data_IF_827844574754
#
_entry.id   IF_827844574754
#
_cell.length_a   1.000
_cell.length_b   1.000
_cell.length_c   1.000
_cell.angle_alpha   90.00
_cell.angle_beta   90.00
_cell.angle_gamma   90.00
#
_symmetry.space_group_name_H-M   'P 1'
#
loop_
_entity.id
_entity.type
_entity.pdbx_description
1 polymer ?
#
# COMPACT_ATOMS: atom_id res chain seq x y z
N UNK A 1 3.68 1.63 25.74
CA UNK A 1 2.02 1.79 26.20
C UNK A 1 1.42 0.72 25.55
N UNK A 2 1.13 1.53 23.78
CA UNK A 2 -0.34 1.28 23.13
C UNK A 2 0.28 -0.21 22.49
N UNK A 3 1.81 -0.78 22.13
CA UNK A 3 2.13 -2.46 22.30
C UNK A 3 1.26 -3.42 23.55
N UNK A 4 1.95 -2.93 24.28
CA UNK A 4 1.05 -3.61 25.32
C UNK A 4 -0.44 -3.82 25.40
N UNK A 5 -0.87 -2.52 25.02
CA UNK A 5 -2.42 -2.95 25.06
C UNK A 5 -2.92 -3.40 23.30
N UNK A 6 -2.56 -3.34 23.04
CA UNK A 6 -2.95 -3.84 21.77
C UNK A 6 -2.48 -5.96 21.55
N UNK A 7 -1.77 -5.96 22.32
CA UNK A 7 -1.39 -7.59 22.64
C UNK A 7 -2.43 -7.98 24.03
N UNK A 8 -3.41 -7.21 24.77
CA UNK A 8 -4.37 -7.34 25.96
C UNK A 8 -5.15 -7.48 24.97
N UNK A 9 -5.64 -6.59 23.99
CA UNK A 9 -6.82 -6.64 23.20
C UNK A 9 -7.09 -8.09 22.29
N UNK A 10 -5.49 -8.53 21.47
CA UNK A 10 -5.48 -9.81 20.93
C UNK A 10 -5.87 -11.08 21.66
N UNK A 11 -5.62 -10.95 22.75
CA UNK A 11 -5.43 -12.00 24.02
C UNK A 11 -6.42 -12.39 24.03
N UNK A 12 -7.96 -11.46 24.44
CA UNK A 12 -9.32 -11.05 24.69
C UNK A 12 -9.66 -11.54 23.34
N UNK A 13 -10.08 -11.48 22.45
CA UNK A 13 -10.08 -11.95 21.06
C UNK A 13 -9.91 -13.64 20.60
N UNK A 14 -8.64 -13.51 21.35
CA UNK A 14 -8.44 -15.01 21.05
C UNK A 14 -9.10 -15.80 21.87
N UNK A 15 -9.73 -15.38 23.15
CA UNK A 15 -10.93 -16.01 24.33
C UNK A 15 -11.61 -16.14 23.44
N UNK A 16 -11.70 -15.89 22.79
CA UNK A 16 -13.57 -15.71 22.38
C UNK A 16 -14.68 -14.19 22.45
N UNK A 17 -14.08 -13.22 22.90
CA UNK A 17 -14.06 -12.08 23.22
C UNK A 17 -14.70 -11.30 21.52
N UNK A 18 -15.69 -10.68 21.25
CA UNK A 18 -16.00 -9.44 20.38
C UNK A 18 -15.57 -8.29 20.73
N UNK A 19 -14.39 -7.33 20.00
CA UNK A 19 -13.98 -6.71 20.24
C UNK A 19 -13.82 -5.07 19.46
N UNK A 20 -14.97 -4.00 20.02
CA UNK A 20 -15.63 -3.00 19.16
C UNK A 20 -14.42 -2.09 19.05
N UNK A 21 -13.65 -1.59 18.26
CA UNK A 21 -12.85 -0.46 18.69
C UNK A 21 -12.74 0.91 17.88
N UNK A 22 -12.71 1.59 18.47
CA UNK A 22 -13.17 3.03 17.57
C UNK A 22 -11.79 3.94 17.73
N UNK A 23 -11.30 4.23 16.99
CA UNK A 23 -9.75 5.11 16.80
C UNK A 23 -9.78 6.06 15.26
N UNK A 24 -9.19 6.97 15.55
CA UNK A 24 -8.94 7.64 14.86
C UNK A 24 -7.39 7.23 13.86
N UNK A 25 -6.22 6.71 14.55
CA UNK A 25 -5.26 5.78 14.32
C UNK A 25 -5.54 4.46 13.13
N UNK A 26 -5.20 5.07 12.11
CA UNK A 26 -5.34 3.99 11.14
C UNK A 26 -4.32 2.51 10.96
N UNK A 27 -3.28 2.72 11.61
CA UNK A 27 -2.15 1.90 12.29
C UNK A 27 -2.87 1.29 13.06
N UNK A 28 -3.81 1.22 14.10
CA UNK A 28 -4.60 0.29 14.67
C UNK A 28 -5.23 -0.51 14.01
N UNK A 29 -6.15 -0.06 13.62
CA UNK A 29 -7.19 -0.29 12.72
C UNK A 29 -6.88 -1.41 12.10
N UNK A 30 -5.82 -1.26 11.26
CA UNK A 30 -4.99 -2.04 10.69
C UNK A 30 -4.16 -3.46 10.87
N UNK A 31 -3.83 -3.27 12.18
CA UNK A 31 -3.13 -4.40 13.17
C UNK A 31 -4.29 -4.97 13.89
N UNK A 32 -5.19 -4.50 14.29
CA UNK A 32 -5.96 -4.96 15.47
C UNK A 32 -7.21 -5.57 14.68
N UNK A 33 -7.74 -4.90 13.87
CA UNK A 33 -9.14 -5.00 13.09
C UNK A 33 -9.45 -6.21 12.15
N UNK A 34 -10.27 -7.37 11.73
CA UNK A 34 -10.45 -7.65 10.66
C UNK A 34 -11.74 -7.17 9.79
N UNK A 35 -12.37 -6.51 11.23
CA UNK A 35 -13.08 -6.07 9.72
C UNK A 35 -13.42 -4.42 10.00
N UNK A 36 -13.64 -3.56 9.21
CA UNK A 36 -13.21 -2.23 9.89
C UNK A 36 -14.05 -1.32 8.88
N UNK A 37 -15.27 -0.45 9.95
CA UNK A 37 -16.12 0.61 9.20
C UNK A 37 -15.55 2.43 9.42
N UNK A 38 -15.63 2.44 8.06
CA UNK A 38 -15.43 3.85 8.02
C UNK A 38 -16.34 4.48 7.76
N UNK A 39 -16.13 5.63 8.88
CA UNK A 39 -17.23 7.09 9.12
C UNK A 39 -16.84 8.00 8.69
N UNK A 40 -17.69 9.12 7.80
CA UNK A 40 -17.38 10.66 7.69
C UNK A 40 -18.12 11.65 7.68
N UNK A 41 -18.16 12.54 8.54
CA UNK A 41 -19.50 13.52 8.63
C UNK A 41 -20.73 13.10 9.39
N UNK A 42 -20.73 11.66 9.78
CA UNK A 42 -21.72 11.16 10.43
C UNK A 42 -22.07 9.56 10.08
N UNK A 43 -21.35 9.60 8.33
CA UNK A 43 -22.39 8.71 7.46
C UNK A 43 -21.06 7.63 7.45
N UNK A 44 -22.13 6.53 7.15
CA UNK A 44 -20.63 5.30 6.95
C UNK A 44 -20.36 5.50 5.71
N UNK A 45 -19.03 5.66 5.20
CA UNK A 45 -18.44 5.20 4.14
C UNK A 45 -18.38 3.95 3.66
N UNK A 46 -17.76 2.98 4.38
CA UNK A 46 -17.32 1.54 4.13
C UNK A 46 -17.77 0.66 5.64
N UNK A 47 -18.29 -0.12 5.16
CA UNK A 47 -18.10 -1.38 6.49
C UNK A 47 -17.75 -2.74 5.87
N UNK A 48 -16.67 -3.14 5.33
CA UNK A 48 -15.65 -4.28 4.74
C UNK A 48 -14.98 -4.87 5.66
N UNK A 49 -14.56 -6.46 5.18
CA UNK A 49 -13.10 -6.92 5.95
C UNK A 49 -12.15 -5.84 5.13
N UNK A 50 -11.50 -5.97 6.23
CA UNK A 50 -9.63 -5.28 5.96
C UNK A 50 -9.51 -5.59 4.61
N UNK A 51 -9.17 -6.44 4.30
CA UNK A 51 -8.43 -7.19 2.96
C UNK A 51 -9.46 -6.46 1.70
N UNK A 52 -10.50 -6.82 1.79
CA UNK A 52 -11.58 -6.04 0.80
C UNK A 52 -10.79 -4.43 0.69
N UNK A 53 -10.65 -3.96 2.05
CA UNK A 53 -10.46 -2.66 1.81
C UNK A 53 -9.49 -2.11 1.07
N UNK A 54 -8.66 -3.10 1.21
CA UNK A 54 -6.82 -2.75 0.51
C UNK A 54 -7.70 -3.10 -0.97
N UNK A 55 -8.43 -3.82 -1.41
CA UNK A 55 -8.22 -4.44 -3.04
C UNK A 55 -8.58 -3.25 -3.34
N UNK A 56 -9.71 -2.02 -2.81
CA UNK A 56 -10.29 -0.96 -3.29
C UNK A 56 -8.89 -0.15 -3.73
N UNK A 57 -7.97 -0.35 -3.33
CA UNK A 57 -6.33 0.32 -4.04
C UNK A 57 -6.45 -0.32 -5.53
N UNK A 58 -6.35 0.75 -6.20
CA UNK A 58 -6.04 -0.16 -7.85
C UNK A 58 -4.62 0.41 -7.97
N UNK A 59 -3.91 1.36 -7.20
CA UNK A 59 -2.39 1.83 -7.80
C UNK A 59 -1.64 1.04 -6.76
N UNK A 60 -0.38 0.73 -7.62
CA UNK A 60 0.36 -0.12 -6.57
C UNK A 60 1.97 0.27 -6.68
N UNK A 61 2.33 1.31 -5.69
CA UNK A 61 3.98 1.26 -5.92
C UNK A 61 5.17 -0.18 -6.25
N UNK A 62 6.52 0.15 -6.91
CA UNK A 62 7.28 -0.73 -7.10
C UNK A 62 8.49 0.12 -6.77
N UNK A 63 9.53 -0.16 -6.13
CA UNK A 63 10.75 0.56 -5.86
C UNK A 63 11.80 -0.90 -6.88
N UNK A 64 12.37 -0.19 -7.80
CA UNK A 64 13.57 -1.08 -8.09
C UNK A 64 15.30 -0.34 -7.93
N UNK A 65 15.67 -1.41 -6.70
CA UNK A 65 17.52 -0.80 -6.58
C UNK A 65 18.10 -0.92 -7.97
N UNK A 66 19.05 0.10 -8.42
CA UNK A 66 19.35 -0.41 -9.79
C UNK A 66 21.28 -0.54 -9.21
N UNK A 67 21.34 -1.33 -9.96
CA UNK A 67 22.98 -1.17 -9.70
C UNK A 67 24.09 -0.20 -10.40
N UNK A 68 23.21 1.01 -11.05
CA UNK A 68 23.69 2.08 -11.71
C UNK A 68 22.96 3.44 -11.04
N UNK A 69 23.26 4.46 -11.21
CA UNK A 69 22.47 5.84 -11.42
C UNK A 69 21.85 5.49 -12.99
N UNK A 70 20.75 6.28 -12.76
CA UNK A 70 20.14 6.47 -14.32
C UNK A 70 21.05 7.80 -14.81
N UNK A 71 20.89 8.19 -15.31
CA UNK A 71 21.10 9.60 -15.66
C UNK A 71 19.91 9.73 -16.86
N UNK A 72 19.68 8.84 -17.95
CA UNK A 72 18.57 9.24 -18.56
C UNK A 72 17.53 8.31 -18.11
N UNK A 73 15.98 8.97 -18.03
CA UNK A 73 14.93 7.55 -17.89
C UNK A 73 13.97 7.59 -19.32
N UNK A 74 14.08 5.93 -19.44
CA UNK A 74 13.64 6.18 -20.27
C UNK A 74 11.91 6.33 -20.52
N UNK A 75 11.77 6.78 -21.85
CA UNK A 75 10.04 7.57 -22.36
C UNK A 75 9.05 6.71 -22.08
N UNK A 76 9.13 5.48 -22.02
CA UNK A 76 8.57 4.49 -21.97
C UNK A 76 7.63 4.52 -20.25
N UNK A 77 8.64 4.69 -19.28
CA UNK A 77 8.20 4.89 -17.76
C UNK A 77 8.06 6.12 -17.10
N UNK A 78 7.76 7.11 -18.14
CA UNK A 78 7.21 8.58 -17.44
C UNK A 78 5.86 8.32 -16.95
N UNK A 79 5.39 7.60 -17.36
CA UNK A 79 3.23 7.53 -17.80
C UNK A 79 3.36 6.68 -16.32
N UNK A 80 4.16 6.19 -15.73
CA UNK A 80 4.43 5.41 -14.15
C UNK A 80 4.87 6.58 -13.12
N UNK A 81 4.84 7.65 -13.17
CA UNK A 81 4.98 8.75 -12.08
C UNK A 81 6.77 8.55 -11.62
N UNK A 82 7.64 8.42 -12.93
CA UNK A 82 9.03 7.69 -11.70
C UNK A 82 9.40 9.30 -10.59
N UNK A 83 9.55 8.18 -9.62
CA UNK A 83 10.75 8.78 -8.74
C UNK A 83 12.12 8.16 -8.62
N UNK A 84 12.72 8.97 -8.71
CA UNK A 84 14.26 9.08 -8.73
C UNK A 84 14.83 8.95 -7.54
N UNK A 85 15.66 8.51 -6.62
CA UNK A 85 16.57 8.80 -5.64
C UNK A 85 17.68 8.07 -5.75
N UNK A 86 18.67 8.69 -5.76
CA UNK A 86 20.33 7.72 -5.91
C UNK A 86 20.18 6.64 -6.62
N UNK A 87 20.26 5.29 -6.37
CA UNK A 87 20.22 4.54 -7.62
C UNK A 87 19.12 3.22 -7.55
N UNK A 88 17.65 4.27 -6.85
CA UNK A 88 16.02 3.42 -6.38
C UNK A 88 15.50 4.51 -7.26
N UNK A 89 14.63 3.80 -8.13
CA UNK A 89 13.67 4.32 -8.50
C UNK A 89 12.30 3.14 -8.22
N UNK A 90 11.32 4.46 -8.55
CA UNK A 90 9.98 4.26 -7.92
C UNK A 90 9.02 4.49 -8.70
N UNK A 91 8.26 3.38 -8.88
CA UNK A 91 7.20 3.60 -10.50
C UNK A 91 5.80 3.30 -9.94
N UNK A 92 4.51 4.20 -10.03
CA UNK A 92 3.49 4.48 -9.63
C UNK A 92 2.66 3.26 -10.91
N UNK A 93 1.89 2.36 -10.67
CA UNK A 93 1.06 1.47 -11.34
C UNK A 93 -0.26 1.16 -11.50
N UNK A 94 -1.60 1.09 -12.18
CA UNK A 94 -2.69 0.63 -12.06
C UNK A 94 -2.48 -0.65 -12.58
N UNK A 95 -2.84 -1.59 -11.12
CA UNK A 95 -2.77 -3.32 -11.24
C UNK A 95 -4.31 -3.65 -12.30
N UNK A 96 -4.67 -2.98 -12.42
CA UNK A 96 -5.73 -3.75 -13.80
C UNK A 96 -5.24 -3.41 -15.25
N UNK A 97 -4.86 -2.14 -15.21
CA UNK A 97 -4.20 -1.69 -17.17
C UNK A 97 -2.56 -2.37 -16.76
N UNK A 98 -1.87 -2.70 -16.08
CA UNK A 98 -0.55 -3.31 -16.25
C UNK A 98 -0.30 -4.07 -15.18
N UNK A 99 0.71 -4.98 -15.68
CA UNK A 99 1.07 -6.29 -14.91
C UNK A 99 2.67 -5.91 -14.60
N UNK A 100 2.90 -6.43 -13.13
CA UNK A 100 4.70 -5.94 -12.86
C UNK A 100 5.41 -6.58 -13.84
N UNK A 101 5.20 -7.89 -14.62
CA UNK A 101 6.46 -8.11 -15.46
C UNK A 101 6.35 -6.92 -16.78
N UNK A 102 5.43 -6.42 -16.39
CA UNK A 102 5.79 -5.73 -18.33
C UNK A 102 6.55 -4.40 -18.26
N UNK A 103 6.69 -4.06 -16.55
CA UNK A 103 7.36 -2.75 -15.80
C UNK A 103 8.85 -3.45 -16.09
N UNK A 104 9.12 -4.58 -15.75
CA UNK A 104 9.84 -5.40 -15.74
C UNK A 104 10.66 -5.49 -16.92
N UNK A 105 10.09 -5.70 -17.99
CA UNK A 105 10.64 -6.44 -19.13
C UNK A 105 10.79 -4.53 -19.91
N UNK A 106 10.22 -3.58 -20.00
CA UNK A 106 10.81 -2.27 -20.41
C UNK A 106 12.08 -2.00 -19.27
N UNK A 107 12.65 -2.33 -18.30
CA UNK A 107 13.82 -1.97 -17.75
C UNK A 107 14.98 -3.01 -18.19
N UNK A 108 14.66 -4.36 -18.44
CA UNK A 108 15.82 -5.30 -19.51
C UNK A 108 15.55 -4.70 -20.38
N UNK A 109 14.63 -4.22 -21.26
CA UNK A 109 14.94 -3.81 -22.73
C UNK A 109 15.81 -2.32 -22.76
N UNK A 110 15.60 -1.99 -21.85
CA UNK A 110 16.57 -0.51 -21.91
C UNK A 110 17.66 -0.39 -20.62
N UNK A 111 18.55 -1.77 -20.49
CA UNK A 111 19.08 -2.02 -20.23
C UNK A 111 19.58 -1.83 -18.68
N UNK A 112 18.50 -1.35 -17.99
CA UNK A 112 18.80 -0.98 -16.75
C UNK A 112 18.56 -2.06 -15.76
N UNK A 113 19.40 -2.84 -15.01
CA UNK A 113 19.54 -3.57 -14.58
C UNK A 113 19.55 -3.16 -12.84
N UNK A 114 18.58 -4.17 -11.84
CA UNK A 114 18.12 -3.79 -10.63
C UNK A 114 18.65 -5.23 -9.80
N UNK A 115 19.07 -4.82 -8.39
CA UNK A 115 19.13 -6.15 -8.13
C UNK A 115 18.17 -6.62 -6.54
N UNK A 116 17.23 -5.80 -6.77
CA UNK A 116 15.91 -6.04 -5.69
C UNK A 116 15.01 -5.34 -6.19
N UNK A 117 13.80 -5.53 -6.04
CA UNK A 117 12.25 -5.49 -5.90
C UNK A 117 11.52 -5.22 -4.68
N UNK A 118 11.28 -4.30 -4.62
CA UNK A 118 10.18 -3.74 -3.10
C UNK A 118 8.56 -3.50 -3.76
N UNK A 119 7.74 -4.31 -3.42
CA UNK A 119 6.46 -3.57 -3.80
C UNK A 119 5.71 -2.68 -2.72
N UNK A 120 5.13 -2.16 -3.33
CA UNK A 120 4.10 -1.55 -1.68
C UNK A 120 2.52 -1.27 -1.68
N UNK A 121 1.73 -2.30 -1.89
CA UNK A 121 0.22 -2.67 -2.20
C UNK A 121 -0.54 -1.09 -1.35
N UNK A 122 0.29 -0.56 -0.61
CA UNK A 122 -0.42 0.53 -0.24
C UNK A 122 -1.07 0.59 1.53
N UNK A 123 -1.80 0.81 2.11
CA UNK A 123 -2.51 0.80 3.63
C UNK A 123 -3.53 1.85 4.05
N UNK A 124 -4.05 1.48 4.78
CA UNK A 124 -5.30 2.03 5.09
C UNK A 124 -5.70 3.78 4.79
N UNK A 125 -4.45 4.55 5.10
CA UNK A 125 -4.29 5.70 5.10
C UNK A 125 -4.66 6.37 3.68
N UNK A 126 -3.93 5.69 2.90
CA UNK A 126 -4.37 5.28 1.24
C UNK A 126 -5.62 5.30 0.88
N UNK A 127 -6.14 4.38 0.94
CA UNK A 127 -7.66 4.10 1.13
C UNK A 127 -8.31 5.40 1.72
N UNK A 128 -8.10 5.60 3.16
CA UNK A 128 -8.82 6.68 3.48
C UNK A 128 -8.81 7.98 2.82
N UNK A 129 -7.67 7.94 2.34
CA UNK A 129 -7.36 9.69 1.64
C UNK A 129 -8.25 9.42 -0.04
N UNK A 130 -8.28 8.40 -0.23
CA UNK A 130 -9.15 7.65 -1.61
C UNK A 130 -11.02 8.08 -1.34
N UNK A 131 -10.61 8.38 -0.52
CA UNK A 131 -12.67 7.62 0.06
C UNK A 131 -13.37 9.20 0.28
N UNK A 132 -12.53 10.03 1.16
CA UNK A 132 -12.74 10.79 1.80
C UNK A 132 -12.72 12.08 0.59
N UNK A 133 -11.61 12.36 -0.13
CA UNK A 133 -11.82 13.62 -1.14
C UNK A 133 -13.03 13.94 -0.87
#
# INVERSE_FOLDING_TARGET
MRQGLWSYIKELNQLGKTICLTTHYLEEAEKLCSNILIMNKGSIIVNKKKSDILNLLINKKVTFMLDTIIDILPKELEKFKPDIKDSSLTLEYNKIDYQLIEIIEILKKNNLKFTEINTDEGDLEDVFLNLVK
#
